data_IF_289307319319
#
_entry.id   IF_289307319319
#
_cell.length_a   1.000
_cell.length_b   1.000
_cell.length_c   1.000
_cell.angle_alpha   90.00
_cell.angle_beta   90.00
_cell.angle_gamma   90.00
#
_symmetry.space_group_name_H-M   'P 1'
#
loop_
_entity.id
_entity.type
_entity.pdbx_description
1 polymer ?
#
# COMPACT_ATOMS: atom_id res chain seq x y z
N UNK A 1 -15.58 9.54 1.78
CA UNK A 1 -14.60 8.90 1.16
C UNK A 1 -13.47 9.86 1.71
N UNK A 2 -12.87 9.05 2.47
CA UNK A 2 -11.27 9.33 3.45
C UNK A 2 -9.94 9.84 2.29
N UNK A 3 -9.05 10.61 2.91
CA UNK A 3 -7.97 11.50 1.98
C UNK A 3 -7.44 10.35 1.95
N UNK A 4 -6.87 9.85 0.78
CA UNK A 4 -6.12 8.86 -0.32
C UNK A 4 -4.70 9.34 0.18
N UNK A 5 -4.09 9.30 1.41
CA UNK A 5 -2.49 9.67 1.65
C UNK A 5 -0.94 9.27 0.39
N UNK A 6 -1.11 10.46 -0.14
CA UNK A 6 -0.73 10.94 -1.46
C UNK A 6 0.58 10.52 -0.97
N UNK A 7 2.04 9.29 -1.79
CA UNK A 7 2.55 8.61 -1.34
C UNK A 7 3.99 9.14 -2.30
N UNK A 8 5.03 9.50 -2.05
CA UNK A 8 6.23 9.80 -2.74
C UNK A 8 6.61 8.38 -3.72
N UNK A 9 6.81 8.04 -4.96
CA UNK A 9 7.34 6.80 -5.15
C UNK A 9 8.43 6.95 -6.41
N UNK A 10 9.66 6.82 -6.33
CA UNK A 10 10.59 7.24 -7.21
C UNK A 10 9.93 8.96 -7.53
N UNK A 11 10.47 9.60 -6.74
CA UNK A 11 10.02 11.32 -6.90
C UNK A 11 8.66 11.43 -7.80
N UNK A 12 7.92 10.55 -7.92
CA UNK A 12 5.95 10.55 -8.09
C UNK A 12 5.05 9.96 -7.31
N UNK A 13 4.03 10.94 -7.53
CA UNK A 13 2.89 10.89 -6.47
C UNK A 13 2.46 9.67 -6.64
N UNK A 14 1.85 9.26 -6.19
CA UNK A 14 1.64 7.84 -6.47
C UNK A 14 0.12 7.23 -5.62
N UNK A 15 -0.07 6.60 -5.28
CA UNK A 15 -1.46 5.85 -4.62
C UNK A 15 -1.07 3.96 -4.03
N UNK A 16 -1.27 3.85 -3.01
CA UNK A 16 -1.56 2.18 -2.33
C UNK A 16 -3.00 1.54 -3.32
N UNK A 17 -3.14 1.15 -3.87
CA UNK A 17 -4.44 0.51 -4.59
C UNK A 17 -4.49 -0.66 -3.20
N UNK A 18 -5.22 -0.59 -2.22
CA UNK A 18 -5.57 -1.84 -1.38
C UNK A 18 -7.12 -2.93 -2.17
N UNK A 19 -7.50 -2.45 -3.48
CA UNK A 19 -8.40 -3.08 -3.88
C UNK A 19 -7.80 -4.41 -5.29
N UNK A 20 -6.41 -4.29 -5.32
CA UNK A 20 -5.88 -5.51 -6.14
C UNK A 20 -4.46 -5.93 -5.19
N UNK A 21 -4.80 -6.80 -4.37
CA UNK A 21 -4.20 -7.23 -3.59
C UNK A 21 -4.11 -8.31 -4.57
N UNK A 22 -2.79 -9.42 -4.27
CA UNK A 22 -2.86 -10.12 -4.93
C UNK A 22 -1.13 -11.23 -4.53
N UNK A 23 -1.86 -12.38 -3.84
CA UNK A 23 -0.16 -12.94 -3.71
C UNK A 23 0.43 -13.34 -5.10
N UNK A 24 1.63 -13.14 -5.15
CA UNK A 24 3.56 -13.10 -6.09
C UNK A 24 4.06 -13.83 -5.65
N UNK A 25 5.10 -14.72 -6.24
CA UNK A 25 5.85 -15.75 -5.62
C UNK A 25 7.51 -15.01 -5.43
N UNK A 26 7.79 -14.84 -4.23
CA UNK A 26 8.94 -14.42 -4.22
C UNK A 26 10.25 -13.88 -5.02
N UNK A 27 9.88 -14.79 -6.11
CA UNK A 27 11.38 -14.60 -7.22
C UNK A 27 10.58 -13.61 -8.39
N UNK A 28 9.67 -13.33 -8.55
CA UNK A 28 9.32 -11.86 -9.07
C UNK A 28 9.53 -10.40 -8.67
N UNK A 29 10.04 -10.82 -7.37
CA UNK A 29 10.65 -9.34 -6.40
C UNK A 29 12.48 -9.21 -6.81
N UNK A 30 12.41 -8.83 -8.21
CA UNK A 30 13.68 -8.33 -8.32
C UNK A 30 14.75 -7.30 -7.06
N UNK A 31 14.04 -6.84 -6.65
CA UNK A 31 14.55 -5.88 -6.51
C UNK A 31 13.89 -4.56 -5.26
N UNK A 32 14.68 -4.26 -4.15
CA UNK A 32 13.37 -3.63 -2.57
C UNK A 32 13.86 -1.95 -3.09
N UNK A 33 12.39 -1.49 -3.60
CA UNK A 33 12.72 0.04 -4.02
C UNK A 33 12.84 1.18 -2.47
N UNK A 34 12.29 0.82 -1.56
CA UNK A 34 12.37 1.36 0.01
C UNK A 34 11.41 0.89 0.90
N UNK A 35 10.72 1.57 2.00
CA UNK A 35 9.84 0.83 3.01
C UNK A 35 8.86 2.20 2.74
N UNK A 36 7.41 1.77 2.89
CA UNK A 36 6.30 2.65 3.33
C UNK A 36 6.13 3.50 4.75
N UNK A 37 5.91 4.46 5.01
CA UNK A 37 5.73 5.33 6.57
C UNK A 37 5.09 4.60 7.07
N UNK A 38 5.47 4.52 8.65
CA UNK A 38 4.65 4.08 9.56
C UNK A 38 3.41 4.28 9.39
N UNK A 39 3.18 5.71 9.19
CA UNK A 39 1.60 5.87 9.33
C UNK A 39 0.83 5.74 8.14
N UNK A 40 1.21 5.66 7.12
CA UNK A 40 0.76 5.62 5.62
C UNK A 40 0.47 3.55 5.55
N UNK A 41 1.63 2.78 6.36
CA UNK A 41 0.92 1.86 6.84
C UNK A 41 -0.23 1.62 7.69
N UNK A 42 -0.37 1.63 8.68
CA UNK A 42 -1.32 2.01 9.88
C UNK A 42 -2.70 2.26 8.76
N UNK A 43 -2.51 3.35 8.33
CA UNK A 43 -3.97 3.49 7.55
C UNK A 43 -3.99 2.79 6.68
N UNK A 44 -3.09 2.00 6.06
CA UNK A 44 -3.78 0.82 5.17
C UNK A 44 -4.17 -0.51 5.93
N UNK A 45 -3.51 -1.07 6.75
CA UNK A 45 -3.97 -2.21 7.59
C UNK A 45 -5.47 -1.73 8.05
N UNK A 46 -5.85 -0.27 8.63
CA UNK A 46 -7.38 -0.23 9.05
C UNK A 46 -8.50 -0.35 7.98
N UNK A 47 -7.72 0.32 6.55
CA UNK A 47 -8.45 0.31 5.73
C UNK A 47 -8.85 -1.18 5.58
N UNK A 48 -7.87 -1.77 5.13
CA UNK A 48 -8.14 -3.44 5.31
C UNK A 48 -9.15 -3.89 5.94
N UNK A 49 -8.63 -3.57 7.25
CA UNK A 49 -10.08 -4.18 8.49
C UNK A 49 -11.36 -3.72 8.35
N UNK A 50 -11.43 -2.49 8.07
CA UNK A 50 -12.90 -1.95 7.79
C UNK A 50 -13.33 -2.51 6.73
N UNK A 51 -12.60 -2.97 5.38
CA UNK A 51 -13.03 -3.46 4.12
C UNK A 51 -13.52 -4.53 3.97
N UNK A 52 -12.58 -5.32 4.70
CA UNK A 52 -13.09 -7.16 4.77
C UNK A 52 -13.24 -7.69 6.26
N UNK A 53 -13.65 -6.65 7.05
CA UNK A 53 -14.29 -7.30 8.37
C UNK A 53 -15.90 -7.64 8.98
N UNK A 54 -16.57 -7.61 7.88
CA UNK A 54 -17.71 -8.50 7.69
C UNK A 54 -17.54 -9.93 8.17
#
# INVERSE_FOLDING_TARGET
MRPVDRQSFKRKHCLIRLDQIRAVDKVRLVKKQGAVADKTLLDSLRTLQEVFAD
#
